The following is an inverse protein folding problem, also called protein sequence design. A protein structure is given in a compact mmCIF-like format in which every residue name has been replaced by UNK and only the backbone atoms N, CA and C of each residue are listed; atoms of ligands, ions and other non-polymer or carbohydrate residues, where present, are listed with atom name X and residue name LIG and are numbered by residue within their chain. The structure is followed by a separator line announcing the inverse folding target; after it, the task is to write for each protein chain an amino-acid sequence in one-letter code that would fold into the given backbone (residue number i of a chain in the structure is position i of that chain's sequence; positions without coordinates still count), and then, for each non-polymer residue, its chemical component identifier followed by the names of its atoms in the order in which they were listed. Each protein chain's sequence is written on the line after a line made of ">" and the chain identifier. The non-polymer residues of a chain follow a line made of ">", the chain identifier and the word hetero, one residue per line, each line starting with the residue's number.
data_IF_133128918491
#
_entry.id   IF_133128918491
#
_cell.length_a   1.000
_cell.length_b   1.000
_cell.length_c   1.000
_cell.angle_alpha   90.00
_cell.angle_beta   90.00
_cell.angle_gamma   90.00
#
_symmetry.space_group_name_H-M   'P 1'
#
loop_
_entity.id
_entity.type
_entity.pdbx_description
1 polymer ?
#
# COMPACT_ATOMS: atom_id res chain seq x y z
N UNK A 1 7.53 -1.93 -10.88
CA UNK A 1 6.97 -2.53 -9.30
C UNK A 1 7.17 -2.01 -8.47
N UNK A 2 6.45 -1.48 -7.45
CA UNK A 2 6.38 -1.34 -6.19
C UNK A 2 6.44 -2.29 -4.94
N UNK A 3 6.70 -1.69 -4.09
CA UNK A 3 7.02 -2.25 -2.91
C UNK A 3 6.31 -1.74 -1.70
N UNK A 4 5.35 -2.64 -1.41
CA UNK A 4 4.64 -1.43 0.15
C UNK A 4 4.35 -2.40 0.92
N UNK A 5 5.23 -1.51 1.97
CA UNK A 5 5.25 -1.98 3.80
C UNK A 5 4.05 -1.27 4.61
N UNK A 6 3.08 -1.59 5.00
CA UNK A 6 2.16 -1.13 5.44
C UNK A 6 1.24 -2.20 6.63
N UNK A 7 0.79 -1.70 7.49
CA UNK A 7 0.55 -1.79 8.67
C UNK A 7 -1.31 -0.93 8.72
N UNK A 8 -2.59 -1.49 8.97
CA UNK A 8 -3.82 -1.25 9.15
C UNK A 8 -4.20 0.17 9.56
N UNK A 9 -3.74 1.38 9.28
CA UNK A 9 -3.92 2.70 9.94
C UNK A 9 -4.28 3.58 8.56
N UNK A 10 -4.92 4.39 9.20
CA UNK A 10 -5.45 5.48 7.94
C UNK A 10 -4.28 5.78 6.60
N UNK A 11 -3.51 6.02 7.30
CA UNK A 11 -2.11 6.42 6.38
C UNK A 11 -1.79 5.20 5.61
N UNK A 12 -2.10 3.84 6.08
CA UNK A 12 -1.65 2.99 5.33
C UNK A 12 -2.58 2.65 3.83
N UNK A 13 -4.06 2.56 4.79
CA UNK A 13 -4.68 2.82 3.47
C UNK A 13 -4.91 3.78 2.55
N UNK A 14 -4.14 5.25 2.50
CA UNK A 14 -4.49 6.03 1.52
C UNK A 14 -3.27 5.71 0.24
N UNK A 15 -2.32 4.95 0.85
CA UNK A 15 -1.17 4.35 -0.32
C UNK A 15 -2.22 3.24 -1.14
N UNK A 16 -2.51 2.71 -0.67
CA UNK A 16 -2.97 1.57 -1.52
C UNK A 16 -4.13 2.12 -2.45
N UNK A 17 -5.13 2.79 -1.90
CA UNK A 17 -6.06 3.77 -2.86
C UNK A 17 -5.24 4.31 -3.79
N UNK A 18 -4.57 5.05 -3.62
CA UNK A 18 -3.85 5.87 -5.04
C UNK A 18 -3.13 4.89 -5.64
N UNK A 19 -2.69 3.64 -5.58
CA UNK A 19 -1.76 2.65 -5.98
C UNK A 19 -3.23 1.91 -7.35
N UNK A 20 -4.23 1.70 -6.50
CA UNK A 20 -4.93 1.24 -7.10
C UNK A 20 -5.85 1.80 -8.37
N UNK A 21 -6.14 3.40 -7.85
CA UNK A 21 -6.86 4.43 -8.74
C UNK A 21 -5.52 4.91 -9.96
N UNK A 22 -4.45 4.51 -9.87
CA UNK A 22 -3.05 5.24 -10.66
C UNK A 22 -2.92 3.97 -11.47
N UNK A 23 -3.44 2.78 -11.47
CA UNK A 23 -3.20 1.56 -11.88
C UNK A 23 -1.65 0.73 -11.96
N UNK A 24 -1.07 1.09 -11.06
CA UNK A 24 0.24 0.80 -10.22
C UNK A 24 0.38 0.12 -9.86
N UNK A 25 1.31 -1.18 -10.82
CA UNK A 25 1.84 -2.36 -10.38
C UNK A 25 2.56 -1.99 -8.72
N UNK A 26 1.84 -3.01 -7.65
CA UNK A 26 3.02 -2.95 -6.78
C UNK A 26 2.45 -4.41 -5.89
N UNK A 27 3.21 -4.91 -4.96
CA UNK A 27 2.87 -5.88 -4.20
C UNK A 27 3.10 -5.27 -2.44
N UNK A 28 2.32 -6.29 -1.71
CA UNK A 28 1.77 -5.50 -0.26
C UNK A 28 2.54 -6.48 0.62
N UNK A 29 3.11 -5.81 1.42
CA UNK A 29 3.79 -6.70 2.47
C UNK A 29 3.47 -6.05 4.23
N UNK A 30 2.53 -6.54 4.91
CA UNK A 30 2.32 -6.48 5.85
C UNK A 30 3.25 -6.14 6.68
N UNK A 31 3.22 -5.40 7.69
CA UNK A 31 4.70 -5.12 8.60
C UNK A 31 4.00 -5.26 10.33
N UNK A 32 4.26 -5.69 11.06
CA UNK A 32 3.86 -5.77 12.19
C UNK A 32 4.78 -5.19 13.18
N UNK A 33 4.15 -4.10 14.00
CA UNK A 33 4.99 -2.79 14.58
C UNK A 33 3.62 -2.78 15.75
#
# INVERSE_FOLDING_TARGET
>A
MIDVYSWPTPNGRKIHIMLEECGLEYNAHPVNI
#
